data_IF_524505065683
#
_entry.id   IF_524505065683
#
_cell.length_a   1.000
_cell.length_b   1.000
_cell.length_c   1.000
_cell.angle_alpha   90.00
_cell.angle_beta   90.00
_cell.angle_gamma   90.00
#
_symmetry.space_group_name_H-M   'P 1'
#
loop_
_entity.id
_entity.type
_entity.pdbx_description
1 polymer ?
#
# COMPACT_ATOMS: atom_id res chain seq x y z
N UNK A 1 -31.62 26.27 -1.68
CA UNK A 1 -30.51 26.54 -2.72
C UNK A 1 -29.27 25.48 -2.54
N UNK A 2 -29.22 24.68 -2.75
CA UNK A 2 -28.15 23.80 -2.79
C UNK A 2 -27.25 23.51 -3.92
N UNK A 3 -26.43 24.45 -3.76
CA UNK A 3 -25.08 24.48 -4.91
C UNK A 3 -24.31 23.09 -4.76
N UNK A 4 -24.51 21.74 -5.86
CA UNK A 4 -23.68 21.20 -5.70
C UNK A 4 -22.66 21.47 -6.48
N UNK A 5 -21.24 21.47 -5.99
CA UNK A 5 -19.52 21.57 -6.83
C UNK A 5 -19.10 20.19 -7.37
N UNK A 6 -19.37 20.29 -8.56
CA UNK A 6 -19.13 19.16 -9.53
C UNK A 6 -17.54 18.47 -9.49
N UNK A 7 -17.14 17.82 -9.13
CA UNK A 7 -16.01 17.12 -9.29
C UNK A 7 -15.33 16.52 -10.91
N UNK A 8 -14.39 17.52 -11.23
CA UNK A 8 -13.68 17.13 -12.84
C UNK A 8 -13.27 15.97 -12.99
N UNK A 9 -14.11 14.96 -12.71
CA UNK A 9 -13.18 13.93 -13.93
C UNK A 9 -14.36 13.04 -14.47
N UNK A 10 -15.12 13.61 -15.48
CA UNK A 10 -16.04 13.04 -16.53
C UNK A 10 -15.95 14.21 -17.79
N UNK A 11 -15.32 13.37 -18.71
CA UNK A 11 -15.21 13.72 -20.11
C UNK A 11 -14.10 12.99 -21.23
N UNK A 12 -14.15 11.87 -21.46
CA UNK A 12 -13.81 11.80 -22.91
C UNK A 12 -14.00 10.31 -23.14
N UNK A 13 -15.46 10.15 -23.51
CA UNK A 13 -15.61 9.01 -24.64
C UNK A 13 -16.30 9.01 -25.42
N UNK A 14 -15.96 9.42 -26.79
CA UNK A 14 -17.26 9.52 -27.60
C UNK A 14 -16.33 9.23 -28.80
N UNK A 15 -16.79 8.28 -29.99
CA UNK A 15 -16.58 7.83 -30.95
C UNK A 15 -14.80 7.68 -31.94
N UNK A 16 -14.28 6.79 -32.30
CA UNK A 16 -15.12 6.94 -33.66
C UNK A 16 -14.85 5.04 -34.35
N UNK A 17 -15.99 4.43 -34.60
CA UNK A 17 -16.21 3.54 -35.08
C UNK A 17 -15.56 3.66 -37.06
N UNK A 18 -14.80 2.79 -37.60
CA UNK A 18 -14.41 2.53 -38.69
C UNK A 18 -13.56 1.47 -39.20
N UNK A 19 -14.80 1.02 -39.81
CA UNK A 19 -14.36 -0.80 -40.54
C UNK A 19 -13.18 -0.55 -41.44
N UNK A 20 -12.21 -1.83 -41.69
CA UNK A 20 -11.73 -1.92 -43.04
C UNK A 20 -11.15 -3.21 -43.07
N UNK A 21 -11.91 -4.11 -43.45
CA UNK A 21 -11.00 -5.12 -43.79
C UNK A 21 -9.90 -5.97 -44.76
N UNK A 22 -9.37 -6.35 -44.74
CA UNK A 22 -9.01 -7.71 -45.96
C UNK A 22 -7.02 -7.63 -45.79
N UNK A 23 -7.36 -9.39 -45.75
CA UNK A 23 -6.38 -10.12 -46.88
C UNK A 23 -5.00 -10.26 -46.85
N UNK A 24 -4.49 -11.33 -46.25
CA UNK A 24 -3.52 -12.52 -46.30
C UNK A 24 -3.26 -12.31 -47.96
N UNK A 25 -1.85 -12.68 -48.28
CA UNK A 25 -0.96 -14.02 -48.49
C UNK A 25 0.25 -14.47 -48.10
N UNK A 26 0.63 -15.23 -47.22
CA UNK A 26 1.52 -16.61 -47.59
C UNK A 26 2.57 -16.54 -48.50
N UNK A 27 3.64 -17.81 -48.23
CA UNK A 27 4.97 -18.34 -48.30
C UNK A 27 6.19 -17.83 -48.75
N UNK A 28 7.11 -18.37 -48.05
CA UNK A 28 7.32 -19.50 -48.49
C UNK A 28 8.80 -20.22 -47.59
N UNK A 29 8.52 -21.40 -47.61
CA UNK A 29 9.79 -22.05 -47.97
C UNK A 29 11.52 -21.59 -48.21
N UNK A 30 12.02 -22.29 -46.95
CA UNK A 30 13.14 -23.53 -47.97
C UNK A 30 14.45 -23.62 -47.70
N UNK A 31 15.47 -24.53 -46.98
CA UNK A 31 16.69 -24.93 -47.65
C UNK A 31 17.38 -25.09 -46.48
N UNK A 32 17.76 -26.47 -46.18
CA UNK A 32 18.71 -27.18 -45.71
C UNK A 32 19.66 -27.55 -46.24
N UNK A 33 21.02 -27.81 -45.92
CA UNK A 33 22.39 -27.41 -46.48
C UNK A 33 23.60 -27.93 -45.12
N UNK A 34 23.54 -29.46 -45.15
CA UNK A 34 24.75 -29.89 -44.25
C UNK A 34 26.16 -29.98 -45.46
N UNK A 35 27.03 -29.32 -45.06
CA UNK A 35 28.56 -30.71 -44.95
C UNK A 35 29.75 -29.65 -44.24
N UNK A 36 30.25 -30.60 -43.51
CA UNK A 36 31.30 -30.98 -43.22
C UNK A 36 33.21 -30.79 -44.16
N UNK A 37 34.38 -30.54 -42.74
CA UNK A 37 35.15 -31.03 -43.43
C UNK A 37 36.01 -29.72 -42.86
N UNK A 38 37.21 -29.35 -42.04
CA UNK A 38 38.45 -30.04 -41.36
C UNK A 38 39.38 -29.45 -41.89
N UNK A 39 40.34 -29.50 -40.84
CA UNK A 39 41.39 -29.25 -40.69
C UNK A 39 41.86 -27.91 -40.63
N UNK A 40 42.92 -27.25 -38.87
CA UNK A 40 43.96 -26.66 -39.11
C UNK A 40 44.33 -26.48 -38.14
N UNK A 41 45.25 -26.58 -37.17
CA UNK A 41 46.48 -26.63 -36.39
C UNK A 41 46.73 -24.93 -36.07
N UNK A 42 46.34 -24.08 -35.13
CA UNK A 42 47.60 -22.74 -34.99
C UNK A 42 46.84 -22.50 -33.35
N UNK A 43 48.00 -23.00 -32.55
CA UNK A 43 48.12 -22.58 -31.66
C UNK A 43 48.42 -21.07 -31.66
N UNK A 44 47.71 -19.87 -30.86
CA UNK A 44 48.11 -18.86 -30.75
C UNK A 44 47.81 -18.34 -29.38
N UNK A 45 47.88 -18.23 -28.08
CA UNK A 45 47.77 -18.06 -27.06
C UNK A 45 48.72 -15.99 -26.56
N UNK A 46 46.94 -15.79 -27.04
CA UNK A 46 46.72 -14.52 -26.77
C UNK A 46 46.09 -14.26 -25.05
N UNK A 47 46.72 -13.87 -24.15
CA UNK A 47 46.75 -13.49 -23.08
C UNK A 47 45.39 -12.10 -22.94
N UNK A 48 44.19 -12.89 -23.44
CA UNK A 48 43.26 -11.64 -23.57
C UNK A 48 43.09 -11.23 -21.94
N UNK A 49 43.46 -10.15 -21.11
CA UNK A 49 43.26 -9.60 -19.61
C UNK A 49 41.70 -9.50 -19.75
N UNK A 50 40.94 -10.35 -19.00
CA UNK A 50 39.12 -9.79 -18.39
C UNK A 50 39.71 -8.85 -17.86
N UNK A 51 39.12 -7.37 -18.74
CA UNK A 51 38.57 -6.38 -17.62
C UNK A 51 37.69 -6.54 -16.90
N UNK A 52 37.36 -6.89 -15.80
CA UNK A 52 36.55 -7.02 -14.52
C UNK A 52 35.21 -5.45 -15.21
N UNK A 53 33.93 -5.82 -16.13
CA UNK A 53 33.37 -5.43 -16.16
C UNK A 53 32.73 -5.02 -14.57
N UNK A 54 33.12 -3.63 -13.80
CA UNK A 54 32.34 -3.37 -12.72
C UNK A 54 30.98 -3.61 -13.55
N UNK A 55 29.92 -4.03 -12.57
CA UNK A 55 28.26 -4.35 -12.19
C UNK A 55 28.13 -2.73 -12.29
N UNK A 56 27.57 -2.21 -13.64
CA UNK A 56 26.55 -0.93 -13.66
C UNK A 56 25.71 -1.11 -12.78
N UNK A 57 25.65 -0.83 -11.81
CA UNK A 57 24.51 0.04 -10.63
C UNK A 57 23.18 0.08 -11.74
N UNK A 58 22.38 -0.68 -12.09
CA UNK A 58 21.05 -0.23 -12.79
C UNK A 58 20.55 0.46 -11.63
N UNK A 59 19.75 1.65 -11.70
CA UNK A 59 19.61 2.47 -10.94
C UNK A 59 18.31 1.59 -10.51
N UNK A 60 18.13 0.96 -9.58
CA UNK A 60 16.83 0.63 -8.97
C UNK A 60 15.47 1.62 -9.33
N UNK A 61 14.60 1.23 -9.84
CA UNK A 61 13.50 2.12 -10.70
C UNK A 61 12.19 1.89 -9.82
N UNK A 62 12.01 2.95 -8.82
CA UNK A 62 10.77 2.75 -7.96
C UNK A 62 9.85 3.88 -8.30
N UNK A 63 8.69 3.49 -8.05
CA UNK A 63 7.35 4.31 -8.69
C UNK A 63 6.82 4.68 -7.19
N UNK A 64 6.38 6.37 -6.95
CA UNK A 64 5.51 7.09 -6.11
C UNK A 64 4.46 6.45 -6.43
N UNK A 65 4.28 5.74 -4.98
CA UNK A 65 2.87 5.51 -4.54
C UNK A 65 1.27 6.29 -4.90
N UNK A 66 0.23 5.80 -5.30
CA UNK A 66 -0.86 6.22 -5.31
C UNK A 66 -1.27 7.42 -4.63
N UNK A 67 -1.56 8.94 -4.89
CA UNK A 67 -2.30 9.56 -3.82
C UNK A 67 -3.96 9.03 -3.68
N UNK A 68 -4.21 8.52 -2.52
CA UNK A 68 -5.38 7.99 -2.01
C UNK A 68 -6.27 9.20 -1.14
N UNK A 69 -7.43 8.85 -0.83
CA UNK A 69 -8.06 9.78 -0.35
C UNK A 69 -7.72 9.08 1.73
N UNK A 70 -7.78 9.89 2.51
CA UNK A 70 -7.81 9.59 3.94
C UNK A 70 -9.11 9.00 4.50
N UNK A 71 -10.42 9.38 3.89
CA UNK A 71 -11.57 8.55 3.97
C UNK A 71 -12.38 9.33 4.92
N UNK A 72 -13.02 9.08 5.40
CA UNK A 72 -14.41 9.96 6.37
C UNK A 72 -13.31 9.80 7.74
N UNK A 73 -12.53 8.77 7.78
CA UNK A 73 -11.87 8.55 9.31
C UNK A 73 -10.49 8.85 9.69
N UNK A 74 -9.78 9.65 9.23
CA UNK A 74 -8.37 10.04 9.17
C UNK A 74 -7.81 10.23 10.75
N UNK A 75 -8.66 11.05 11.40
CA UNK A 75 -8.16 11.75 12.98
C UNK A 75 -6.86 12.57 12.32
N UNK A 76 -6.62 13.14 11.60
CA UNK A 76 -5.54 13.76 11.19
C UNK A 76 -5.72 15.37 11.66
N UNK A 77 -6.70 16.16 12.17
CA UNK A 77 -7.53 17.03 12.76
C UNK A 77 -7.95 17.72 11.51
N UNK A 78 -8.36 17.13 9.91
CA UNK A 78 -8.98 17.46 8.97
C UNK A 78 -10.24 17.34 9.04
N UNK A 79 -10.95 16.55 10.03
CA UNK A 79 -12.32 16.89 9.83
C UNK A 79 -12.80 16.72 11.86
N UNK A 80 -14.46 16.02 11.67
CA UNK A 80 -14.82 16.18 13.23
C UNK A 80 -15.41 14.66 13.39
N UNK A 81 -15.18 14.74 14.62
CA UNK A 81 -16.23 13.78 15.68
C UNK A 81 -17.38 14.35 16.16
N UNK A 82 -18.43 13.36 17.14
CA UNK A 82 -19.24 13.91 17.55
C UNK A 82 -18.14 14.92 19.25
N UNK A 83 -17.14 14.62 19.04
CA UNK A 83 -16.28 15.16 19.98
C UNK A 83 -15.34 16.69 20.07
N UNK A 84 -15.97 16.83 18.70
CA UNK A 84 -15.11 18.33 18.20
C UNK A 84 -13.95 17.58 17.06
N UNK A 85 -12.96 18.07 16.89
CA UNK A 85 -11.81 18.06 15.81
C UNK A 85 -11.25 16.64 16.29
N UNK A 86 -11.15 16.27 15.30
CA UNK A 86 -10.95 14.84 15.56
C UNK A 86 -8.99 14.36 15.26
N UNK A 87 -8.14 14.73 15.83
CA UNK A 87 -7.15 14.93 15.80
C UNK A 87 -6.20 13.56 16.59
N UNK A 88 -5.75 12.85 16.00
CA UNK A 88 -5.10 11.82 16.79
C UNK A 88 -3.21 11.81 16.90
N UNK A 89 -2.84 13.06 15.89
CA UNK A 89 -1.58 13.22 15.72
C UNK A 89 -0.55 14.05 16.66
N UNK A 90 -1.47 14.78 17.72
CA UNK A 90 -1.43 15.68 19.04
C UNK A 90 -1.70 14.90 20.02
N UNK A 91 -2.06 13.45 20.09
CA UNK A 91 -2.25 12.49 21.76
C UNK A 91 -1.06 12.25 21.93
N UNK A 92 -0.75 12.62 23.05
CA UNK A 92 0.35 11.72 23.76
C UNK A 92 0.45 10.38 23.59
N UNK A 93 1.52 9.99 23.54
CA UNK A 93 1.65 8.29 22.98
C UNK A 93 1.45 8.03 22.07
N UNK A 94 0.64 8.70 20.89
CA UNK A 94 0.62 8.61 19.39
C UNK A 94 1.94 8.08 18.54
N UNK A 95 3.11 8.39 18.92
CA UNK A 95 4.43 7.82 18.54
C UNK A 95 4.30 6.48 18.98
N UNK A 96 4.27 5.62 18.68
CA UNK A 96 4.29 4.09 19.09
C UNK A 96 4.62 3.02 17.97
N UNK A 97 4.69 1.97 18.11
CA UNK A 97 4.93 0.89 17.52
C UNK A 97 3.25 -0.02 18.14
N UNK A 98 3.13 -0.09 18.77
CA UNK A 98 2.08 -1.35 18.68
C UNK A 98 0.47 0.07 19.14
N UNK A 99 -0.41 -0.67 18.10
CA UNK A 99 -1.26 0.19 17.80
C UNK A 99 -2.38 -0.73 18.63
N UNK A 100 -2.32 -1.74 18.97
CA UNK A 100 -3.62 -2.61 19.60
C UNK A 100 -4.25 -1.58 20.91
N UNK A 101 -3.36 -0.81 21.35
CA UNK A 101 -4.14 -0.37 22.89
C UNK A 101 -4.72 1.15 22.31
N UNK A 102 -5.54 1.69 23.30
CA UNK A 102 -5.68 3.44 23.21
C UNK A 102 -4.30 3.86 24.24
N UNK A 103 -4.46 5.26 23.88
CA UNK A 103 -3.21 6.33 24.76
C UNK A 103 -3.82 7.83 25.08
N UNK A 104 -3.72 8.52 25.95
CA UNK A 104 -3.33 9.64 25.81
C UNK A 104 -4.94 9.55 26.77
N UNK A 105 -5.24 8.63 28.10
CA UNK A 105 -6.12 8.82 29.05
C UNK A 105 -7.41 7.12 28.27
N UNK A 106 -7.42 7.56 27.54
CA UNK A 106 -8.28 6.30 26.81
C UNK A 106 -7.28 4.60 26.92
N UNK A 107 -8.64 4.09 26.92
CA UNK A 107 -8.07 2.15 27.43
C UNK A 107 -8.38 1.29 26.54
N UNK A 108 -9.29 1.46 25.86
CA UNK A 108 -9.44 0.40 25.10
C UNK A 108 -8.52 -0.42 24.30
N UNK A 109 -8.99 -1.75 24.39
CA UNK A 109 -7.88 -2.95 23.29
C UNK A 109 -8.77 -3.47 21.84
N UNK A 110 -7.94 -3.25 21.11
CA UNK A 110 -8.60 -3.80 19.97
C UNK A 110 -8.29 -5.28 19.93
N UNK A 111 -9.28 -6.12 19.49
CA UNK A 111 -9.55 -7.38 19.34
C UNK A 111 -9.08 -8.15 17.93
N UNK A 112 -8.67 -8.92 17.67
CA UNK A 112 -8.12 -9.20 16.37
C UNK A 112 -6.92 -10.40 15.96
N UNK A 113 -6.85 -10.73 14.90
CA UNK A 113 -6.31 -11.76 14.49
C UNK A 113 -4.29 -10.47 14.12
N UNK A 114 -3.99 -10.96 15.11
CA UNK A 114 -2.36 -10.26 14.97
C UNK A 114 -1.73 -9.77 13.25
N UNK A 115 -1.15 -8.81 13.55
CA UNK A 115 -0.90 -8.61 12.29
C UNK A 115 0.40 -7.86 12.64
N UNK A 116 1.49 -7.46 11.85
CA UNK A 116 2.71 -6.81 11.95
C UNK A 116 2.66 -6.34 10.39
N UNK A 117 2.70 -4.98 10.25
CA UNK A 117 2.94 -4.41 9.31
C UNK A 117 4.21 -3.87 9.11
N UNK A 118 5.03 -3.85 7.93
CA UNK A 118 6.43 -2.95 7.78
C UNK A 118 6.27 -2.46 6.49
N UNK A 119 5.97 -1.23 6.36
CA UNK A 119 6.09 -0.64 5.60
C UNK A 119 8.10 0.21 5.02
N UNK A 120 8.47 -0.20 4.02
CA UNK A 120 10.11 0.18 3.62
C UNK A 120 9.64 1.40 2.63
N UNK A 121 10.45 2.55 3.29
CA UNK A 121 9.92 4.19 2.25
C UNK A 121 11.61 4.20 1.79
N UNK A 122 10.92 4.21 0.45
CA UNK A 122 12.14 5.07 -0.80
C UNK A 122 11.53 6.66 -0.94
N UNK A 123 12.88 6.81 -1.36
CA UNK A 123 12.99 8.33 -2.18
C UNK A 123 13.03 8.59 -3.52
N UNK A 124 12.28 8.70 -4.11
CA UNK A 124 11.92 8.65 -5.34
C UNK A 124 12.78 9.04 -6.65
N UNK A 125 12.83 10.48 -5.95
CA UNK A 125 13.52 11.63 -6.58
C UNK A 125 15.71 11.44 -6.30
N UNK A 126 15.74 10.86 -4.85
CA UNK A 126 17.02 10.24 -4.89
C UNK A 126 17.17 9.04 -5.08
N UNK A 127 16.80 8.41 -6.20
CA UNK A 127 16.93 6.91 -7.17
C UNK A 127 16.80 5.92 -6.08
N UNK A 128 15.59 5.66 -5.64
CA UNK A 128 15.09 4.69 -4.16
C UNK A 128 15.73 4.74 -3.18
N UNK A 129 16.39 5.69 -2.84
CA UNK A 129 17.45 5.48 -1.85
C UNK A 129 16.61 5.67 -0.56
N UNK A 130 16.94 4.78 0.25
CA UNK A 130 15.60 4.78 1.64
C UNK A 130 15.65 6.40 2.49
N UNK A 131 14.49 6.03 2.42
CA UNK A 131 13.71 7.59 2.94
C UNK A 131 13.58 7.42 4.54
N UNK A 132 15.03 7.58 5.39
CA UNK A 132 15.15 7.63 6.82
C UNK A 132 14.67 9.14 7.42
N UNK A 133 14.12 9.09 8.28
CA UNK A 133 13.52 10.29 8.97
C UNK A 133 12.14 10.64 8.70
N UNK A 134 12.19 9.99 7.17
CA UNK A 134 10.81 10.26 7.18
C UNK A 134 9.12 9.41 7.92
N UNK A 135 8.32 10.12 8.17
CA UNK A 135 7.35 9.69 9.29
C UNK A 135 6.05 9.03 8.40
N UNK A 136 5.36 8.03 9.59
CA UNK A 136 4.24 7.76 9.04
C UNK A 136 3.02 7.52 9.78
N UNK A 137 1.79 7.96 10.04
CA UNK A 137 1.13 7.84 10.43
C UNK A 137 0.42 6.99 9.70
N UNK A 138 -0.19 5.88 10.63
CA UNK A 138 -0.93 4.65 10.30
C UNK A 138 -2.35 4.44 10.99
N UNK A 139 -3.65 4.07 10.65
CA UNK A 139 -4.46 3.75 11.16
C UNK A 139 -5.89 2.79 10.15
N UNK A 140 -6.75 2.25 10.57
CA UNK A 140 -7.59 1.16 9.67
C UNK A 140 -8.28 0.88 10.93
N UNK A 141 -9.81 0.32 10.23
CA UNK A 141 -10.83 -0.15 11.06
C UNK A 141 -10.56 -1.09 12.50
N UNK A 142 -11.12 -1.55 13.12
CA UNK A 142 -11.31 -3.06 13.75
C UNK A 142 -11.66 -4.07 13.28
N UNK A 143 -11.68 -5.33 13.67
CA UNK A 143 -11.83 -6.49 13.04
C UNK A 143 -13.76 -6.55 12.86
N UNK A 144 -14.22 -5.77 13.17
CA UNK A 144 -16.24 -5.31 13.07
C UNK A 144 -15.97 -4.24 11.84
N UNK A 145 -14.94 -3.85 11.57
CA UNK A 145 -14.89 -2.59 10.34
C UNK A 145 -15.24 -1.18 11.03
N UNK A 146 -15.49 -0.71 12.48
CA UNK A 146 -15.49 0.67 13.04
C UNK A 146 -14.46 1.37 13.21
N UNK A 147 -13.97 2.80 13.58
CA UNK A 147 -13.35 3.02 13.13
C UNK A 147 -12.96 3.76 14.78
N UNK A 148 -12.30 3.93 15.57
CA UNK A 148 -11.86 4.91 17.16
C UNK A 148 -11.92 5.98 16.86
N UNK A 149 -12.09 6.83 17.57
CA UNK A 149 -12.41 8.56 17.34
C UNK A 149 -13.85 8.51 16.80
N UNK A 150 -14.73 7.46 15.87
CA UNK A 150 -15.40 8.21 14.80
C UNK A 150 -16.81 6.70 15.33
N UNK A 151 -16.92 5.67 15.34
CA UNK A 151 -18.01 4.70 15.11
C UNK A 151 -18.26 4.73 16.75
N UNK A 152 -19.67 4.61 17.00
CA UNK A 152 -20.52 4.45 18.27
C UNK A 152 -19.48 3.54 19.14
N UNK A 153 -20.20 3.81 20.16
CA UNK A 153 -19.24 2.94 21.24
C UNK A 153 -17.49 3.00 21.55
N UNK A 154 -17.16 2.92 20.41
CA UNK A 154 -15.32 3.43 20.33
C UNK A 154 -15.08 5.05 19.96
N UNK A 155 -15.98 6.05 20.25
CA UNK A 155 -15.59 7.36 19.55
C UNK A 155 -14.38 7.67 20.82
N UNK A 156 -14.54 7.44 21.70
CA UNK A 156 -13.32 7.49 22.94
C UNK A 156 -12.38 6.72 22.76
N UNK A 157 -11.99 6.09 22.00
CA UNK A 157 -10.89 5.31 21.72
C UNK A 157 -9.98 5.36 20.25
N UNK A 158 -9.02 5.72 20.92
CA UNK A 158 -8.12 6.29 19.32
C UNK A 158 -6.97 4.89 19.20
N UNK A 159 -6.86 3.07 19.89
CA UNK A 159 -6.31 2.11 19.04
C UNK A 159 -6.44 2.21 17.62
N UNK A 160 -5.47 1.57 16.94
CA UNK A 160 -5.32 0.91 15.49
C UNK A 160 -4.94 2.39 14.97
N UNK A 161 -4.43 3.53 15.84
CA UNK A 161 -3.84 4.79 14.97
C UNK A 161 -2.44 4.52 15.69
N UNK A 162 -1.53 4.76 14.90
CA UNK A 162 0.17 5.43 15.27
C UNK A 162 1.01 6.41 14.37
N UNK A 163 2.07 6.73 15.28
CA UNK A 163 3.19 7.45 14.26
C UNK A 163 4.31 7.17 14.11
N UNK A 164 5.20 6.31 13.36
CA UNK A 164 6.75 5.84 13.64
C UNK A 164 7.85 7.04 12.30
N UNK A 165 8.61 7.23 13.01
CA UNK A 165 9.93 7.66 12.15
C UNK A 165 10.51 6.16 11.49
N UNK A 166 10.62 6.39 10.22
CA UNK A 166 11.56 5.54 9.48
C UNK A 166 12.86 5.68 10.26
N UNK A 167 13.64 4.48 9.90
CA UNK A 167 15.10 3.93 10.23
C UNK A 167 15.60 4.56 9.54
N UNK A 168 17.49 3.99 10.12
CA UNK A 168 18.39 4.09 8.95
C UNK A 168 17.78 3.39 7.49
N UNK A 169 17.94 2.08 7.49
CA UNK A 169 17.24 1.67 6.41
C UNK A 169 15.64 2.34 5.70
N UNK A 170 14.91 2.93 6.34
CA UNK A 170 13.28 3.28 5.63
C UNK A 170 12.66 2.53 6.21
N UNK A 171 12.66 2.07 6.99
CA UNK A 171 11.61 0.82 7.82
C UNK A 171 11.03 1.77 8.78
N UNK A 172 9.44 1.53 8.61
CA UNK A 172 8.61 1.47 10.17
C UNK A 172 7.99 0.25 10.17
N UNK A 173 7.59 -0.27 11.70
CA UNK A 173 6.89 -1.40 11.99
C UNK A 173 6.26 -1.29 12.96
N UNK A 174 4.54 -1.61 12.27
CA UNK A 174 3.40 -1.69 13.39
C UNK A 174 2.99 -2.69 13.90
N UNK A 175 3.25 -2.68 15.03
CA UNK A 175 2.12 -4.59 15.76
C UNK A 175 0.74 -4.12 15.45
N UNK A 176 -0.32 -4.47 15.46
CA UNK A 176 -1.79 -4.16 15.01
C UNK A 176 -2.60 -5.28 15.08
N UNK A 177 -3.92 -5.75 14.57
CA UNK A 177 -4.48 -6.94 14.17
C UNK A 177 -5.10 -6.51 12.63
N UNK A 178 -5.63 -7.90 12.01
CA UNK A 178 -6.51 -7.23 10.77
C UNK A 178 -7.05 -6.87 10.75
N UNK A 179 -7.19 -5.94 9.92
CA UNK A 179 -8.49 -5.00 9.29
C UNK A 179 -9.69 -5.64 8.96
N UNK A 180 -10.43 -5.52 9.75
CA UNK A 180 -12.07 -5.61 8.82
C UNK A 180 -12.62 -5.27 7.29
N UNK A 181 -13.46 -6.10 7.25
CA UNK A 181 -14.04 -5.23 5.57
C UNK A 181 -15.63 -5.38 5.87
N UNK A 182 -15.46 -3.45 6.17
CA UNK A 182 -17.06 -2.83 5.82
C UNK A 182 -17.38 -2.59 4.45
N UNK A 183 -18.60 -2.06 5.01
CA UNK A 183 -19.52 -2.07 3.37
C UNK A 183 -19.06 -1.29 2.10
N UNK A 184 -18.72 -1.93 1.34
CA UNK A 184 -18.34 -1.02 -0.17
C UNK A 184 -16.67 -0.88 -0.25
N UNK A 185 -15.98 -1.30 0.61
CA UNK A 185 -14.60 -1.24 0.77
C UNK A 185 -13.75 -2.76 0.79
N UNK A 186 -12.86 -2.91 0.10
CA UNK A 186 -11.91 -4.26 -0.03
C UNK A 186 -11.49 -4.18 1.50
N UNK A 187 -10.32 -5.07 2.40
CA UNK A 187 -9.72 -4.46 3.51
C UNK A 187 -8.91 -3.67 3.27
N UNK A 188 -8.15 -2.91 3.95
CA UNK A 188 -7.40 -2.10 3.40
C UNK A 188 -6.86 -0.88 4.94
N UNK A 189 -5.60 -0.54 5.35
CA UNK A 189 -4.80 0.23 5.62
C UNK A 189 -4.46 1.65 4.97
N UNK A 190 -5.15 2.84 5.84
CA UNK A 190 -4.36 3.97 5.57
C UNK A 190 -3.31 4.65 6.05
N UNK A 191 -2.59 5.16 5.17
CA UNK A 191 -1.46 5.85 5.86
C UNK A 191 -1.26 7.35 5.13
N UNK A 192 -0.31 8.21 6.10
CA UNK A 192 -0.06 9.44 5.89
C UNK A 192 1.32 9.62 5.82
N UNK A 193 2.32 9.97 4.92
CA UNK A 193 3.68 9.88 5.05
C UNK A 193 4.06 11.52 5.28
N UNK A 194 4.92 11.80 6.02
CA UNK A 194 5.31 13.19 6.82
C UNK A 194 6.90 13.16 6.17
N UNK A 195 7.59 14.90 6.49
CA UNK A 195 8.86 14.72 5.80
C UNK A 195 9.90 14.14 7.07
N UNK A 196 8.83 14.40 8.19
CA UNK A 196 9.48 13.84 9.56
C UNK A 196 8.76 13.60 10.63
N UNK A 197 9.29 13.64 12.06
CA UNK A 197 8.53 13.28 13.11
C UNK A 197 7.85 14.10 13.38
N UNK A 198 8.76 15.69 13.36
CA UNK A 198 8.25 16.98 14.07
C UNK A 198 7.59 17.71 13.11
N UNK A 199 6.89 17.02 11.90
CA UNK A 199 5.95 17.48 10.98
C UNK A 199 4.81 17.09 10.88
N UNK A 200 5.15 15.25 11.61
CA UNK A 200 3.64 14.64 12.10
C UNK A 200 2.51 15.29 12.63
N UNK A 201 2.36 16.48 13.28
CA UNK A 201 1.77 16.69 14.12
C UNK A 201 0.24 17.80 13.23
N UNK A 202 0.70 18.17 12.14
CA UNK A 202 -0.42 18.76 11.35
C UNK A 202 -0.74 18.07 9.97
N UNK A 203 -1.77 17.61 9.58
CA UNK A 203 -1.90 16.90 8.24
C UNK A 203 -1.27 18.24 7.03
N UNK A 204 -1.52 19.34 7.48
CA UNK A 204 -0.94 20.17 6.50
C UNK A 204 0.36 20.36 5.75
N UNK A 205 1.01 19.45 6.48
CA UNK A 205 2.54 18.76 6.46
C UNK A 205 2.71 17.66 6.03
N UNK A 206 1.47 17.06 5.49
CA UNK A 206 1.74 15.40 5.01
C UNK A 206 2.53 15.79 2.81
N UNK A 207 3.02 14.68 3.12
CA UNK A 207 3.31 15.03 1.42
C UNK A 207 3.09 13.29 0.44
N UNK A 208 2.27 12.55 1.14
CA UNK A 208 1.28 11.60 0.26
C UNK A 208 0.26 11.34 1.74
N UNK A 209 -0.96 10.88 0.68
CA UNK A 209 -1.90 10.02 1.43
C UNK A 209 -1.87 9.24 0.69
N UNK A 210 -2.19 7.66 0.97
CA UNK A 210 -2.57 6.18 0.39
C UNK A 210 -3.22 5.85 1.29
N UNK A 211 -3.17 4.08 0.87
CA UNK A 211 -4.01 3.20 0.94
C UNK A 211 -3.46 1.82 0.57
N UNK A 212 -3.22 0.91 1.31
CA UNK A 212 -2.44 -0.35 0.77
C UNK A 212 -3.77 -1.55 1.35
N UNK A 213 -4.09 -2.46 0.77
CA UNK A 213 -4.52 -3.79 0.64
C UNK A 213 -3.92 -5.02 0.84
N UNK A 214 -4.68 -5.71 1.17
CA UNK A 214 -3.85 -7.64 1.46
C UNK A 214 -4.60 -8.03 0.19
N UNK A 215 -3.89 -9.89 -0.17
CA UNK A 215 -4.33 -10.62 -0.96
C UNK A 215 -5.47 -11.19 -0.72
N UNK A 216 -6.67 -11.71 -1.28
CA UNK A 216 -7.48 -11.78 -1.31
C UNK A 216 -8.01 -13.42 -0.54
N UNK A 217 -7.11 -14.34 -0.85
CA UNK A 217 -6.84 -15.67 -0.05
C UNK A 217 -6.43 -15.52 1.66
N UNK A 218 -5.70 -13.92 2.12
CA UNK A 218 -5.15 -13.70 3.13
C UNK A 218 -6.43 -13.47 3.99
N UNK A 219 -7.29 -12.93 3.57
CA UNK A 219 -8.60 -11.92 4.06
C UNK A 219 -9.44 -13.06 4.47
N UNK A 220 -9.74 -14.06 3.19
CA UNK A 220 -10.61 -14.90 3.14
C UNK A 220 -10.57 -15.78 4.76
N UNK A 221 -8.79 -16.40 5.13
CA UNK A 221 -8.46 -17.04 5.79
C UNK A 221 -8.48 -16.13 7.16
N UNK A 222 -8.23 -15.07 6.98
CA UNK A 222 -8.64 -13.69 8.27
C UNK A 222 -9.59 -13.96 9.11
N UNK A 223 -10.45 -14.19 7.97
CA UNK A 223 -11.83 -13.80 8.42
C UNK A 223 -12.53 -15.11 9.35
N UNK A 224 -11.87 -16.13 9.25
CA UNK A 224 -12.78 -17.30 9.68
C UNK A 224 -12.49 -17.21 10.68
N UNK A 225 -11.30 -16.44 11.35
CA UNK A 225 -11.52 -16.07 12.77
C UNK A 225 -12.77 -15.43 13.56
N UNK A 226 -12.79 -15.45 14.89
CA UNK A 226 -14.19 -14.78 15.36
C UNK A 226 -13.83 -13.61 15.40
N UNK A 227 -14.97 -13.04 15.92
CA UNK A 227 -15.03 -11.27 16.06
C UNK A 227 -15.19 -10.58 14.45
N UNK A 228 -14.95 -11.65 12.86
CA UNK A 228 -14.84 -11.35 11.62
C UNK A 228 -16.37 -11.68 10.62
N UNK A 229 -17.53 -12.01 11.67
CA UNK A 229 -18.44 -12.22 10.67
C UNK A 229 -19.00 -11.13 9.98
N UNK A 230 -19.07 -9.81 10.21
CA UNK A 230 -19.54 -8.63 9.48
C UNK A 230 -18.40 -8.41 8.13
N UNK A 231 -17.38 -8.47 8.55
CA UNK A 231 -15.98 -8.73 7.28
C UNK A 231 -16.48 -9.83 6.50
N UNK A 232 -16.92 -11.28 6.19
CA UNK A 232 -17.28 -12.42 5.68
C UNK A 232 -18.54 -11.82 4.99
N UNK A 233 -19.18 -11.17 5.20
CA UNK A 233 -20.41 -10.70 4.78
C UNK A 233 -20.22 -9.63 3.73
N UNK A 234 -19.42 -8.68 4.04
CA UNK A 234 -18.93 -7.61 3.31
C UNK A 234 -18.01 -7.82 1.97
N UNK A 235 -17.24 -8.96 2.35
CA UNK A 235 -16.33 -9.31 1.52
C UNK A 235 -16.64 -10.03 0.53
N UNK A 236 -17.86 -10.73 0.83
CA UNK A 236 -18.59 -11.50 -0.61
C UNK A 236 -19.53 -10.53 -1.08
N UNK A 237 -19.65 -9.15 -1.28
CA UNK A 237 -20.26 -8.32 -1.23
C UNK A 237 -19.09 -6.82 -2.77
N UNK A 238 -18.22 -7.63 -2.35
CA UNK A 238 -17.17 -6.24 -3.40
C UNK A 238 -15.77 -7.16 -4.01
N UNK A 239 -15.23 -6.18 -4.34
CA UNK A 239 -14.27 -7.25 -5.18
C UNK A 239 -13.05 -5.92 -5.30
N UNK A 240 -11.90 -5.63 -5.95
CA UNK A 240 -10.81 -4.69 -6.41
C UNK A 240 -11.43 -3.55 -7.31
N UNK A 241 -12.27 -4.71 -8.28
CA UNK A 241 -12.99 -3.42 -9.65
C UNK A 241 -13.61 -2.90 -9.04
N UNK A 242 -14.89 -3.22 -7.68
CA UNK A 242 -16.11 -2.43 -7.14
C UNK A 242 -15.17 -1.05 -6.48
N UNK A 243 -14.45 -1.36 -5.64
CA UNK A 243 -13.70 -0.62 -4.82
C UNK A 243 -13.06 0.52 -5.30
N UNK A 244 -13.68 1.61 -4.74
CA UNK A 244 -14.07 3.10 -5.52
C UNK A 244 -12.20 3.57 -5.07
N UNK A 245 -11.50 3.15 -4.59
CA UNK A 245 -9.39 3.30 -4.28
C UNK A 245 -8.87 2.42 -5.24
N UNK A 246 -9.48 0.91 -5.05
CA UNK A 246 -8.28 -0.30 -6.09
C UNK A 246 -8.88 -0.26 -7.43
N UNK A 247 -9.90 0.42 -7.93
CA UNK A 247 -10.40 -0.12 -9.05
C UNK A 247 -9.45 0.24 -10.52
N UNK A 248 -8.88 1.39 -10.23
CA UNK A 248 -7.53 1.38 -10.99
C UNK A 248 -6.67 0.17 -11.00
N UNK A 249 -6.28 -0.17 -9.77
CA UNK A 249 -5.07 -1.04 -9.86
C UNK A 249 -4.70 -1.18 -9.00
N UNK A 250 -3.90 -2.55 -8.01
CA UNK A 250 -3.43 -2.49 -6.62
C UNK A 250 -1.48 -2.61 -7.09
N UNK A 251 -1.30 -2.42 -8.17
CA UNK A 251 0.18 -2.67 -8.30
C UNK A 251 1.23 -2.10 -7.49
N UNK A 252 1.20 -1.56 -6.87
CA UNK A 252 1.83 -0.36 -6.03
C UNK A 252 1.37 -0.36 -4.38
N UNK A 253 0.14 -1.60 -4.36
CA UNK A 253 -0.36 -1.08 -2.92
C UNK A 253 -0.91 -2.69 -2.42
N UNK A 254 -0.79 -3.81 -2.84
CA UNK A 254 -1.01 -4.58 -2.61
C UNK A 254 0.52 -5.46 -1.76
N UNK A 255 0.00 -5.61 -0.78
CA UNK A 255 1.05 -6.01 0.70
C UNK A 255 1.58 -7.45 -0.15
N UNK A 256 3.02 -7.95 0.08
CA UNK A 256 3.08 -9.13 0.62
C UNK A 256 3.00 -9.67 1.93
N UNK A 257 2.52 -10.76 1.99
CA UNK A 257 1.81 -11.22 3.26
C UNK A 257 2.52 -12.90 3.77
N UNK A 258 2.80 -12.99 4.94
CA UNK A 258 3.23 -14.52 5.20
C UNK A 258 2.72 -14.94 6.90
N UNK A 259 2.39 -16.21 6.96
CA UNK A 259 1.98 -16.09 8.18
C UNK A 259 0.58 -16.54 8.22
N UNK A 260 0.03 -17.26 9.61
CA UNK A 260 -1.73 -17.53 9.20
C UNK A 260 -2.47 -16.42 10.21
N UNK A 261 -3.74 -17.26 10.32
CA UNK A 261 -4.70 -16.41 11.24
C UNK A 261 -4.18 -17.19 12.54
N UNK A 262 -3.57 -18.26 12.66
CA UNK A 262 -3.39 -18.69 14.05
C UNK A 262 -2.02 -18.40 14.69
N UNK A 263 -1.15 -17.73 13.95
CA UNK A 263 -0.22 -17.62 14.29
C UNK A 263 0.25 -15.66 13.93
N UNK A 264 -0.86 -15.57 13.63
CA UNK A 264 -0.74 -13.68 13.15
C UNK A 264 -0.04 -13.61 11.75
N UNK A 265 -0.39 -12.56 11.05
CA UNK A 265 0.56 -12.30 10.06
C UNK A 265 1.69 -11.08 10.20
N UNK A 266 2.29 -10.95 8.96
CA UNK A 266 3.30 -10.27 8.74
C UNK A 266 2.86 -9.52 7.12
N UNK A 267 2.71 -8.46 7.12
CA UNK A 267 2.47 -7.46 5.99
C UNK A 267 3.60 -6.60 5.74
N UNK A 268 4.10 -7.12 4.24
CA UNK A 268 5.37 -5.55 3.87
C UNK A 268 4.83 -5.34 2.64
N UNK A 269 5.37 -3.89 2.87
CA UNK A 269 5.16 -3.11 1.59
C UNK A 269 6.47 -2.08 1.54
N UNK A 270 6.52 -1.76 -0.29
CA UNK A 270 8.01 -0.77 -0.50
C UNK A 270 6.88 0.69 -0.87
N UNK A 271 7.04 1.65 -0.19
CA UNK A 271 6.28 3.00 -0.68
C UNK A 271 6.96 4.21 -1.06
N UNK A 272 7.34 4.42 -2.57
CA UNK A 272 7.75 5.20 -3.11
C UNK A 272 7.03 6.97 -2.58
N UNK A 273 7.87 7.22 -2.34
CA UNK A 273 7.41 9.08 -2.26
C UNK A 273 8.86 9.74 -2.27
N UNK A 274 7.89 11.15 -3.20
CA UNK A 274 8.72 12.25 -3.46
C UNK A 274 9.42 12.93 -1.88
N UNK A 275 10.41 12.90 -1.58
CA UNK A 275 10.88 13.39 -0.22
C UNK A 275 12.17 14.48 -0.55
#
# INVERSE_FOLDING_TARGET
MLTRTATRRQSLCWLLAGAGSAVLPLAGCGGSGSSSADDGFGFSSSTTTLGAASPTSGSAVCSVIPEETGGPYPGDGTNRNANGVANALILSGIVRSDLRTSVAGASGIAAGVPLTIRLKLENVVQGCAAAAGATVYLWHCTREGGYSMYSTGIVGENYLRGVQEADSEGYVTFTTIFPGCYDGRMPHVHFEVYPTLAKATSAANRIRTSQFTFPLAVANEAYTSSGYASSVSNLARISFALDNVFSDGTALQMASVTGTASQGYSATLTVGVNI
#
